data_IF_108977659674
#
_entry.id   IF_108977659674
#
_cell.length_a   1.000
_cell.length_b   1.000
_cell.length_c   1.000
_cell.angle_alpha   90.00
_cell.angle_beta   90.00
_cell.angle_gamma   90.00
#
_symmetry.space_group_name_H-M   'P 1'
#
loop_
_entity.id
_entity.type
_entity.pdbx_description
1 polymer ?
#
# COMPACT_ATOMS: atom_id res chain seq x y z
N UNK A 1 -67.90 13.85 -14.17
CA UNK A 1 -66.78 12.88 -13.64
C UNK A 1 -65.71 12.32 -13.74
N UNK A 2 -64.87 13.13 -12.45
CA UNK A 2 -63.56 12.48 -13.06
C UNK A 2 -63.16 11.08 -12.88
N UNK A 3 -63.00 10.52 -13.69
CA UNK A 3 -62.39 9.10 -13.58
C UNK A 3 -61.19 8.85 -12.71
N UNK A 4 -61.70 7.52 -11.85
CA UNK A 4 -60.87 7.42 -10.89
C UNK A 4 -59.56 6.92 -11.19
N UNK A 5 -58.75 7.24 -11.36
CA UNK A 5 -57.49 6.47 -12.19
C UNK A 5 -57.10 5.70 -11.07
N UNK A 6 -57.14 4.64 -10.92
CA UNK A 6 -56.97 3.17 -10.62
C UNK A 6 -55.41 3.41 -10.12
N UNK A 7 -55.00 3.49 -9.00
CA UNK A 7 -53.30 3.42 -8.44
C UNK A 7 -53.08 2.18 -8.74
N UNK A 8 -52.22 2.57 -9.62
CA UNK A 8 -50.89 1.10 -9.92
C UNK A 8 -49.82 0.95 -8.75
N UNK A 9 -49.55 -0.11 -8.09
CA UNK A 9 -48.27 -0.23 -7.92
C UNK A 9 -46.93 -0.47 -8.94
N UNK A 10 -46.07 -0.18 -8.38
CA UNK A 10 -44.49 0.32 -9.36
C UNK A 10 -43.48 -0.19 -8.40
N UNK A 11 -42.43 -0.25 -8.93
CA UNK A 11 -41.02 -0.52 -8.29
C UNK A 11 -40.20 0.74 -8.36
N UNK A 12 -39.74 0.74 -6.85
CA UNK A 12 -39.28 1.92 -6.65
C UNK A 12 -37.71 2.43 -7.68
N UNK A 13 -37.61 3.30 -8.43
CA UNK A 13 -36.68 3.85 -9.41
C UNK A 13 -35.06 3.70 -8.60
N UNK A 14 -34.96 3.96 -7.35
CA UNK A 14 -33.80 3.71 -6.75
C UNK A 14 -32.96 2.50 -6.76
N UNK A 15 -33.64 1.63 -6.96
CA UNK A 15 -33.03 -0.30 -7.17
C UNK A 15 -33.30 -0.93 -6.02
N UNK A 16 -33.87 -0.45 -4.84
CA UNK A 16 -33.95 -1.13 -3.79
C UNK A 16 -34.89 -2.30 -3.96
N UNK A 17 -35.86 -2.43 -4.90
CA UNK A 17 -36.34 -3.78 -5.02
C UNK A 17 -37.82 -3.64 -3.97
N UNK A 18 -37.86 -2.27 -3.48
CA UNK A 18 -39.69 -2.21 -2.89
C UNK A 18 -40.51 -1.98 -3.51
N UNK A 19 -42.12 -2.16 -3.33
CA UNK A 19 -42.70 -1.28 -4.52
C UNK A 19 -43.22 0.19 -3.83
N UNK A 20 -44.02 1.04 -4.42
CA UNK A 20 -44.78 1.72 -3.75
C UNK A 20 -45.91 2.36 -4.92
N UNK A 21 -46.93 3.17 -5.10
CA UNK A 21 -47.92 3.68 -5.50
C UNK A 21 -47.62 4.96 -6.40
N UNK A 22 -48.20 4.81 -7.61
CA UNK A 22 -47.72 5.45 -8.69
C UNK A 22 -47.90 6.83 -8.46
N UNK A 23 -49.25 7.11 -7.97
CA UNK A 23 -49.76 8.48 -7.45
C UNK A 23 -50.35 8.96 -5.60
N UNK A 24 -49.69 10.07 -5.90
CA UNK A 24 -49.84 10.26 -4.44
C UNK A 24 -51.44 10.73 -4.16
N UNK A 25 -52.15 11.13 -3.13
CA UNK A 25 -53.31 11.85 -2.93
C UNK A 25 -53.97 12.70 -3.55
N UNK A 26 -52.73 14.09 -4.13
CA UNK A 26 -53.25 14.85 -5.16
C UNK A 26 -52.63 14.53 -6.55
N UNK A 27 -52.72 13.10 -6.80
CA UNK A 27 -52.44 12.82 -8.59
C UNK A 27 -51.28 12.50 -9.13
N UNK A 28 -49.95 13.27 -8.01
CA UNK A 28 -49.20 13.60 -8.87
C UNK A 28 -48.02 12.24 -8.89
N UNK A 29 -47.39 12.29 -9.96
CA UNK A 29 -46.73 10.97 -10.04
C UNK A 29 -45.74 10.40 -9.23
N UNK A 30 -45.28 9.82 -8.57
CA UNK A 30 -44.12 9.20 -7.79
C UNK A 30 -43.12 8.74 -8.12
N UNK A 31 -41.92 8.71 -8.46
CA UNK A 31 -40.98 7.34 -8.95
C UNK A 31 -39.76 7.09 -7.98
N UNK A 32 -40.31 7.49 -6.61
CA UNK A 32 -39.04 6.71 -5.48
C UNK A 32 -40.58 7.20 -4.31
N UNK A 33 -39.83 6.01 -3.48
CA UNK A 33 -40.50 5.73 -2.05
C UNK A 33 -39.63 7.72 -1.29
N UNK A 34 -40.53 7.59 -0.39
CA UNK A 34 -40.53 8.95 0.28
C UNK A 34 -38.66 8.98 1.08
N UNK A 35 -38.25 9.49 1.28
CA UNK A 35 -36.82 9.54 0.99
C UNK A 35 -35.89 8.72 -0.01
N UNK A 36 -36.13 8.37 -1.07
CA UNK A 36 -35.29 7.52 -2.44
C UNK A 36 -35.32 8.70 -3.08
N UNK A 37 -35.65 9.77 -2.79
CA UNK A 37 -35.56 10.94 -3.76
C UNK A 37 -33.82 12.01 -3.91
N UNK A 38 -33.38 10.89 -2.51
CA UNK A 38 -32.24 11.82 -2.45
C UNK A 38 -30.87 11.12 -3.42
N UNK A 39 -29.35 12.39 -4.06
CA UNK A 39 -28.83 12.06 -4.51
C UNK A 39 -27.33 11.54 -3.66
N UNK A 40 -28.32 10.84 -2.20
CA UNK A 40 -27.45 10.68 -1.42
C UNK A 40 -27.16 9.69 -0.69
N UNK A 41 -25.80 9.34 -0.21
CA UNK A 41 -25.79 7.93 0.35
C UNK A 41 -26.76 7.19 0.61
N UNK A 42 -26.60 5.86 0.21
CA UNK A 42 -27.96 4.73 0.55
C UNK A 42 -27.36 3.97 1.71
N UNK A 43 -26.50 4.80 2.68
CA UNK A 43 -26.18 4.38 3.87
C UNK A 43 -26.88 4.85 4.84
N UNK A 44 -27.60 5.69 4.49
CA UNK A 44 -27.94 6.89 5.61
C UNK A 44 -29.53 6.44 5.64
N UNK A 45 -29.93 5.72 4.99
CA UNK A 45 -31.61 4.95 4.91
C UNK A 45 -31.47 3.70 5.36
N UNK A 46 -30.02 3.07 6.19
CA UNK A 46 -30.13 2.13 7.09
C UNK A 46 -30.39 0.40 6.44
N UNK A 47 -30.87 0.81 4.69
CA UNK A 47 -30.47 -0.12 3.80
C UNK A 47 -28.94 -1.32 3.55
N UNK A 48 -29.11 -2.21 4.42
CA UNK A 48 -27.59 -2.95 4.25
C UNK A 48 -28.02 -3.54 2.63
N UNK A 49 -26.81 -3.50 2.30
CA UNK A 49 -26.62 -4.29 0.89
C UNK A 49 -26.27 -5.42 0.96
N UNK A 50 -27.13 -6.43 0.03
CA UNK A 50 -26.64 -7.99 0.19
C UNK A 50 -24.90 -8.23 -0.33
N UNK A 51 -24.46 -9.06 0.49
CA UNK A 51 -23.01 -9.31 0.18
C UNK A 51 -22.58 -9.64 -1.11
N UNK A 52 -23.33 -9.82 -2.20
CA UNK A 52 -22.92 -10.18 -3.54
C UNK A 52 -22.54 -8.39 -4.09
N UNK A 53 -23.36 -7.73 -3.54
CA UNK A 53 -22.79 -6.14 -4.21
C UNK A 53 -22.04 -5.66 -3.46
N UNK A 54 -21.82 -5.96 -2.34
CA UNK A 54 -20.39 -5.81 -0.98
C UNK A 54 -19.17 -6.19 -2.25
N UNK A 55 -19.53 -7.26 -2.74
CA UNK A 55 -18.24 -7.65 -3.30
C UNK A 55 -17.76 -7.45 -4.71
N UNK A 56 -18.85 -7.30 -5.38
CA UNK A 56 -18.83 -6.27 -6.73
C UNK A 56 -17.89 -4.86 -6.65
N UNK A 57 -18.73 -4.25 -5.51
CA UNK A 57 -18.14 -2.99 -5.65
C UNK A 57 -16.42 -2.93 -5.28
N UNK A 58 -16.22 -3.77 -3.95
CA UNK A 58 -14.44 -4.20 -3.74
C UNK A 58 -14.05 -4.42 -5.04
N UNK A 59 -14.82 -5.16 -5.75
CA UNK A 59 -13.72 -5.67 -7.23
C UNK A 59 -13.59 -4.63 -8.09
N UNK A 60 -14.49 -3.81 -8.32
CA UNK A 60 -14.80 -2.39 -9.11
C UNK A 60 -13.77 -1.07 -8.30
N UNK A 61 -13.93 -1.61 -7.19
CA UNK A 61 -13.47 -0.46 -6.20
C UNK A 61 -11.65 -0.85 -6.04
N UNK A 62 -11.09 -1.79 -6.55
CA UNK A 62 -9.72 -2.25 -6.13
C UNK A 62 -8.89 -1.90 -7.33
N UNK A 63 -7.39 -1.79 -7.41
CA UNK A 63 -6.17 -2.09 -7.73
C UNK A 63 -7.09 -1.44 -9.34
N UNK A 64 -6.66 -2.41 -10.53
CA UNK A 64 -6.68 -1.60 -11.90
C UNK A 64 -8.02 -1.31 -12.18
N UNK A 65 -9.20 -2.16 -11.41
CA UNK A 65 -10.14 -1.43 -11.68
C UNK A 65 -10.98 -0.13 -11.25
N UNK A 66 -10.24 0.06 -10.57
CA UNK A 66 -10.42 1.31 -9.84
C UNK A 66 -10.88 3.21 -10.76
N UNK A 67 -11.46 3.86 -10.85
CA UNK A 67 -11.43 5.03 -11.59
C UNK A 67 -10.27 5.73 -11.77
N UNK A 68 -9.44 5.87 -10.52
CA UNK A 68 -8.25 6.75 -10.24
C UNK A 68 -7.23 6.05 -10.16
N UNK A 69 -7.15 4.74 -10.40
CA UNK A 69 -5.99 4.20 -10.96
C UNK A 69 -5.15 4.69 -11.49
N UNK A 70 -4.03 4.88 -11.21
CA UNK A 70 -2.81 5.48 -11.86
C UNK A 70 -1.23 4.26 -12.24
N UNK A 71 -1.63 3.43 -13.09
CA UNK A 71 -0.64 2.21 -12.76
C UNK A 71 0.08 2.12 -11.78
N UNK A 72 -0.32 2.23 -10.85
CA UNK A 72 -0.03 1.47 -9.38
C UNK A 72 1.02 2.09 -8.50
N UNK A 73 0.94 4.18 -9.19
CA UNK A 73 1.60 4.77 -8.49
C UNK A 73 0.49 5.95 -7.97
N UNK A 74 0.94 6.27 -6.29
CA UNK A 74 0.27 7.52 -5.83
C UNK A 74 1.22 8.22 -4.89
N UNK A 75 0.35 9.16 -4.73
CA UNK A 75 1.24 10.38 -4.36
C UNK A 75 0.54 10.21 -2.51
N UNK A 76 1.88 10.12 -1.70
CA UNK A 76 1.45 9.97 -0.12
C UNK A 76 1.40 11.55 0.47
N UNK A 77 1.04 11.64 1.50
CA UNK A 77 0.47 12.95 1.89
C UNK A 77 1.68 13.92 2.07
N UNK A 78 2.62 12.84 2.75
CA UNK A 78 4.25 13.45 2.66
C UNK A 78 4.98 13.75 1.60
N UNK A 79 4.83 14.08 0.42
CA UNK A 79 5.22 14.34 -0.86
C UNK A 79 5.76 13.01 -1.05
N UNK A 80 5.92 11.84 -0.28
CA UNK A 80 6.33 10.56 -1.37
C UNK A 80 5.68 10.04 -2.46
N UNK A 81 6.40 9.53 -3.38
CA UNK A 81 5.89 8.83 -4.30
C UNK A 81 5.18 7.41 -3.95
N UNK A 82 4.15 6.04 -3.86
CA UNK A 82 4.04 5.07 -3.69
C UNK A 82 3.82 4.63 -4.59
N UNK A 83 4.56 3.27 -4.84
CA UNK A 83 4.26 1.66 -5.55
C UNK A 83 3.79 0.70 -5.30
N UNK A 84 2.63 0.51 -6.39
CA UNK A 84 1.95 -0.47 -6.06
C UNK A 84 2.92 -1.78 -5.74
N UNK A 85 3.01 -2.79 -4.91
CA UNK A 85 3.52 -3.90 -4.43
C UNK A 85 3.24 -5.37 -3.83
N UNK A 86 2.04 -5.84 -4.09
CA UNK A 86 1.11 -6.47 -3.26
C UNK A 86 2.22 -8.03 -2.63
N UNK A 87 3.11 -8.53 -3.51
CA UNK A 87 4.31 -9.31 -3.24
C UNK A 87 5.11 -9.22 -2.60
N UNK A 88 5.47 -7.51 -1.68
CA UNK A 88 6.82 -6.90 -1.23
C UNK A 88 6.47 -7.43 0.21
N UNK A 89 7.77 -8.04 0.59
CA UNK A 89 7.16 -8.18 2.15
C UNK A 89 7.15 -6.89 3.50
N UNK A 90 7.93 -6.48 3.17
CA UNK A 90 7.86 -4.71 3.46
C UNK A 90 6.67 -4.07 2.87
N UNK A 91 6.05 -4.40 2.65
CA UNK A 91 4.92 -3.34 1.80
C UNK A 91 4.36 -2.24 3.03
N UNK A 92 4.01 -1.69 2.80
CA UNK A 92 2.92 -0.53 3.45
C UNK A 92 1.71 -1.10 3.17
N UNK A 93 1.09 -0.14 4.02
CA UNK A 93 -0.98 -0.38 4.07
C UNK A 93 -1.42 -0.16 2.34
N UNK A 94 -2.34 -1.26 2.63
CA UNK A 94 -2.65 -1.58 0.71
C UNK A 94 -2.00 -1.64 -0.42
N UNK A 95 -1.30 -2.53 -0.14
CA UNK A 95 -0.09 -3.18 -0.83
C UNK A 95 0.47 -2.26 -1.45
N UNK A 96 1.08 -0.71 -1.22
CA UNK A 96 2.10 -0.20 -1.46
C UNK A 96 3.33 -0.28 -0.77
N UNK A 97 4.26 0.63 -1.73
CA UNK A 97 5.66 0.85 -1.09
C UNK A 97 6.19 1.61 -1.42
N UNK A 98 7.03 2.66 -0.66
CA UNK A 98 7.92 3.65 -1.30
C UNK A 98 8.96 3.79 -1.89
N UNK A 99 8.26 4.78 -3.16
CA UNK A 99 9.37 4.48 -4.46
C UNK A 99 10.84 4.58 -3.84
N UNK A 100 10.85 5.17 -3.59
CA UNK A 100 12.86 5.32 -3.16
C UNK A 100 13.32 4.17 -2.28
N UNK A 101 12.44 3.45 -1.44
CA UNK A 101 12.51 2.32 -0.76
C UNK A 101 13.32 0.99 -2.17
N UNK A 102 12.22 1.14 -2.95
CA UNK A 102 12.13 0.43 -4.23
C UNK A 102 13.86 0.33 -5.03
N UNK A 103 14.10 1.56 -5.53
CA UNK A 103 15.34 1.88 -5.98
C UNK A 103 15.96 1.42 -5.25
N UNK A 104 16.52 1.82 -3.98
CA UNK A 104 17.31 1.70 -3.19
C UNK A 104 17.72 0.11 -2.47
N UNK A 105 16.65 -0.72 -3.05
CA UNK A 105 16.43 -2.21 -3.07
C UNK A 105 16.97 -2.63 -3.77
N UNK A 106 17.05 -2.26 -5.68
CA UNK A 106 16.86 -2.91 -6.66
C UNK A 106 18.87 -2.32 -6.49
N UNK A 107 19.35 -1.35 -6.06
CA UNK A 107 20.50 -0.87 -5.88
C UNK A 107 21.46 -1.59 -5.35
N UNK A 108 20.82 -2.42 -4.32
CA UNK A 108 21.53 -3.16 -3.43
C UNK A 108 21.26 -4.64 -3.70
N UNK A 109 20.21 -4.89 -4.74
CA UNK A 109 20.58 -6.35 -4.90
C UNK A 109 19.08 -7.17 -3.44
N UNK A 110 19.06 -6.54 -2.46
CA UNK A 110 17.95 -6.89 -1.52
C UNK A 110 17.03 -5.99 -0.82
N UNK A 111 16.00 -6.45 -0.42
CA UNK A 111 15.09 -5.88 0.49
C UNK A 111 15.76 -5.23 1.72
N UNK A 112 15.37 -3.82 1.89
CA UNK A 112 16.18 -3.17 2.98
C UNK A 112 14.93 -3.67 4.20
N UNK A 113 16.19 -3.50 4.99
CA UNK A 113 15.11 -4.11 6.56
C UNK A 113 14.57 -2.94 7.27
N UNK A 114 13.50 -3.40 7.84
CA UNK A 114 12.49 -2.71 8.57
C UNK A 114 12.93 -1.24 9.07
N UNK A 115 14.00 -1.21 9.33
CA UNK A 115 14.78 -0.05 10.23
C UNK A 115 15.68 0.79 9.61
N UNK A 116 16.17 0.33 8.11
CA UNK A 116 16.69 0.77 7.28
C UNK A 116 15.80 1.90 6.72
N UNK A 117 16.79 3.70 6.77
CA UNK A 117 16.00 4.44 6.26
C UNK A 117 16.44 5.19 5.36
N UNK A 118 15.98 5.51 4.36
CA UNK A 118 16.31 6.04 2.95
C UNK A 118 15.98 7.71 3.29
N UNK A 119 17.38 8.70 3.01
CA UNK A 119 17.01 9.83 3.23
C UNK A 119 16.93 10.52 1.37
N UNK A 120 16.52 11.60 1.33
CA UNK A 120 16.35 12.50 -0.14
C UNK A 120 17.34 13.79 0.36
N UNK A 121 18.70 13.75 -0.09
CA UNK A 121 20.11 14.56 0.27
C UNK A 121 19.54 16.25 0.10
N UNK A 122 18.63 16.40 -1.10
CA UNK A 122 18.19 17.32 -1.83
C UNK A 122 16.75 17.91 -0.99
N UNK A 123 16.04 17.27 0.18
CA UNK A 123 14.70 17.34 0.84
C UNK A 123 13.86 16.60 -0.39
N UNK A 124 14.18 16.98 -1.79
CA UNK A 124 12.71 17.23 -2.53
C UNK A 124 12.29 15.39 -2.95
N UNK A 125 11.15 14.98 -2.02
CA UNK A 125 11.00 13.71 -1.76
C UNK A 125 10.22 12.28 -2.88
N UNK A 126 10.38 13.29 -3.82
CA UNK A 126 10.05 12.31 -5.33
C UNK A 126 11.14 12.13 -6.28
N UNK A 127 12.05 13.09 -6.02
CA UNK A 127 13.22 13.09 -6.54
C UNK A 127 14.06 11.69 -6.36
N UNK A 128 13.76 10.90 -7.14
CA UNK A 128 14.52 9.43 -6.26
C UNK A 128 15.20 8.42 -7.09
N UNK A 129 16.18 9.37 -7.50
CA UNK A 129 17.32 9.21 -8.43
C UNK A 129 18.80 8.97 -7.25
N UNK A 130 19.58 7.76 -8.07
CA UNK A 130 20.30 7.13 -6.53
C UNK A 130 21.26 7.92 -6.10
N UNK A 131 22.05 8.82 -6.71
CA UNK A 131 22.34 10.15 -6.52
C UNK A 131 21.77 10.81 -5.33
N UNK A 132 21.03 10.88 -5.27
CA UNK A 132 20.15 11.59 -3.91
C UNK A 132 19.60 10.94 -2.68
N UNK A 133 19.63 9.90 -2.89
CA UNK A 133 19.39 8.98 -2.02
C UNK A 133 20.27 8.52 -1.17
N UNK A 134 20.60 8.84 0.14
CA UNK A 134 21.25 7.95 1.46
C UNK A 134 20.73 7.36 2.28
N UNK A 135 21.10 5.66 1.92
CA UNK A 135 20.61 4.98 3.46
C UNK A 135 21.34 5.24 4.67
N UNK A 136 20.36 4.81 5.89
CA UNK A 136 20.73 4.76 6.88
C UNK A 136 20.49 3.06 7.42
N UNK A 137 21.14 2.77 8.57
CA UNK A 137 21.11 1.57 9.38
C UNK A 137 20.11 1.69 10.67
N UNK A 138 19.47 3.30 10.72
CA UNK A 138 18.40 3.55 11.94
C UNK A 138 18.28 4.47 11.39
N UNK A 139 17.12 4.83 12.43
CA UNK A 139 16.45 6.27 12.35
C UNK A 139 17.04 6.85 13.47
N UNK A 140 18.04 6.72 14.29
CA UNK A 140 18.59 7.45 15.00
C UNK A 140 19.81 7.76 14.11
N UNK A 141 20.68 6.73 13.51
CA UNK A 141 21.65 7.22 12.60
C UNK A 141 21.10 8.82 11.84
N UNK A 142 20.33 8.48 11.20
CA UNK A 142 19.11 9.56 10.38
C UNK A 142 18.97 10.91 11.16
N UNK A 143 18.28 10.69 12.44
CA UNK A 143 18.69 11.93 13.46
C UNK A 143 19.45 12.69 13.62
N UNK A 144 20.71 11.45 13.76
CA UNK A 144 21.68 12.48 14.28
C UNK A 144 22.54 13.53 12.72
N UNK A 145 22.49 12.29 11.68
CA UNK A 145 22.54 13.94 10.39
C UNK A 145 22.07 14.15 9.92
N UNK A 146 20.59 14.28 10.37
CA UNK A 146 19.91 16.27 10.05
C UNK A 146 20.14 16.86 11.74
N UNK A 147 21.18 16.97 12.38
CA UNK A 147 21.59 17.20 13.44
C UNK A 147 20.08 17.49 14.68
N UNK A 148 19.53 16.50 14.61
CA UNK A 148 18.75 16.22 15.67
C UNK A 148 18.65 15.54 16.56
N UNK A 149 19.97 14.87 16.72
CA UNK A 149 20.39 14.04 18.15
C UNK A 149 21.19 14.82 19.52
N UNK A 150 20.70 14.41 20.38
CA UNK A 150 21.44 14.23 20.84
C UNK A 150 22.97 14.61 21.32
N UNK A 151 23.74 16.08 22.42
CA UNK A 151 25.00 16.01 22.15
C UNK A 151 25.99 14.77 22.36
N UNK A 152 26.06 13.64 21.74
CA UNK A 152 27.47 12.88 21.38
C UNK A 152 28.13 13.07 20.60
N UNK A 153 29.02 12.94 20.84
CA UNK A 153 30.27 13.01 19.82
C UNK A 153 29.93 11.97 18.49
N UNK A 154 29.22 12.27 17.42
CA UNK A 154 29.03 12.24 16.14
C UNK A 154 29.80 10.75 15.76
N UNK A 155 30.92 10.97 16.00
CA UNK A 155 31.83 9.34 15.14
C UNK A 155 31.78 8.15 16.36
N UNK A 156 31.67 8.65 17.40
CA UNK A 156 31.39 8.02 18.97
C UNK A 156 29.93 6.89 18.59
N UNK A 157 29.54 7.81 18.18
CA UNK A 157 27.65 7.76 18.39
C UNK A 157 27.88 6.53 16.81
N UNK A 158 27.93 7.04 16.03
CA UNK A 158 27.82 5.98 14.47
C UNK A 158 28.94 5.11 14.91
N UNK A 159 29.75 4.56 15.43
CA UNK A 159 30.68 3.51 15.69
C UNK A 159 29.82 2.55 16.83
N UNK A 160 28.87 2.93 17.65
CA UNK A 160 28.47 2.22 18.79
C UNK A 160 26.94 2.22 17.80
N UNK A 161 26.50 2.48 16.83
CA UNK A 161 25.18 2.11 15.83
C UNK A 161 25.53 1.32 15.21
N UNK A 162 26.91 1.29 14.28
CA UNK A 162 27.16 0.28 13.59
C UNK A 162 27.43 -1.18 14.03
N UNK A 163 27.77 -0.74 15.14
CA UNK A 163 28.30 -2.46 16.56
C UNK A 163 27.14 -3.17 16.87
N UNK A 164 25.77 -2.09 17.20
CA UNK A 164 24.47 -2.64 17.72
C UNK A 164 23.88 -2.80 16.14
N UNK A 165 24.02 -2.53 15.31
CA UNK A 165 23.50 -3.28 13.98
C UNK A 165 23.55 -4.37 13.45
N UNK A 166 25.21 -4.46 13.71
CA UNK A 166 25.86 -5.39 12.88
C UNK A 166 25.25 -6.59 14.22
N UNK A 167 25.31 -6.95 15.65
CA UNK A 167 24.89 -7.55 16.77
C UNK A 167 23.31 -7.70 16.21
N UNK A 168 22.27 -6.64 15.87
CA UNK A 168 21.02 -6.93 15.37
C UNK A 168 21.03 -8.26 14.27
N UNK A 169 21.60 -7.64 13.31
CA UNK A 169 22.07 -8.86 12.52
C UNK A 169 22.17 -9.88 13.29
N UNK A 170 22.83 -10.42 14.44
CA UNK A 170 23.34 -11.61 14.42
C UNK A 170 22.58 -12.46 15.43
N UNK A 171 21.51 -11.42 15.94
CA UNK A 171 20.18 -11.64 17.07
C UNK A 171 18.93 -12.29 16.38
N UNK A 172 18.90 -11.26 15.19
CA UNK A 172 17.23 -12.07 14.51
C UNK A 172 17.81 -13.27 14.06
N UNK A 173 19.02 -13.76 14.30
CA UNK A 173 19.50 -14.84 13.20
C UNK A 173 19.56 -15.07 11.84
N UNK A 174 20.36 -15.45 11.02
CA UNK A 174 20.30 -15.49 9.60
C UNK A 174 19.80 -16.50 9.33
N UNK A 175 18.71 -16.29 8.31
CA UNK A 175 17.61 -17.14 8.29
C UNK A 175 18.70 -18.06 6.87
N UNK A 176 18.01 -19.28 7.05
CA UNK A 176 18.54 -20.35 5.72
C UNK A 176 17.12 -19.59 5.12
N UNK A 177 17.52 -19.31 3.58
CA UNK A 177 17.02 -19.33 2.36
C UNK A 177 17.08 -20.29 1.31
N UNK A 178 15.85 -20.47 0.26
CA UNK A 178 16.27 -21.16 -0.96
C UNK A 178 16.97 -20.96 -2.21
N UNK A 179 17.98 -21.35 -3.14
CA UNK A 179 18.65 -20.86 -3.92
C UNK A 179 17.70 -20.54 -4.87
N UNK A 180 17.57 -19.29 -5.16
CA UNK A 180 16.74 -18.85 -6.17
C UNK A 180 16.90 -19.11 -7.90
N UNK A 181 18.18 -20.06 -7.93
CA UNK A 181 18.16 -21.20 -9.17
C UNK A 181 16.90 -22.32 -9.18
N UNK A 182 16.15 -22.73 -8.26
CA UNK A 182 15.41 -23.45 -7.97
C UNK A 182 15.92 -24.81 -8.09
N UNK A 183 17.61 -24.67 -7.38
CA UNK A 183 17.80 -26.63 -7.22
C UNK A 183 18.01 -27.04 -5.95
N UNK A 184 16.90 -26.44 -5.07
CA UNK A 184 16.36 -26.47 -4.18
C UNK A 184 17.52 -26.75 -2.76
N UNK A 185 18.55 -26.21 -3.02
CA UNK A 185 19.61 -25.94 -2.00
C UNK A 185 19.46 -24.94 -0.83
N UNK A 186 19.57 -25.00 0.21
CA UNK A 186 19.65 -23.87 1.27
C UNK A 186 20.55 -23.88 1.51
N UNK A 187 20.66 -21.97 1.70
CA UNK A 187 21.89 -21.32 2.45
C UNK A 187 21.40 -20.30 3.33
N UNK A 188 22.37 -19.54 4.36
CA UNK A 188 22.11 -18.67 5.06
C UNK A 188 22.07 -17.17 4.11
N UNK A 189 20.61 -16.38 3.88
CA UNK A 189 20.27 -15.41 3.53
C UNK A 189 21.70 -14.15 3.52
N UNK A 190 22.21 -14.01 4.29
CA UNK A 190 23.45 -13.38 4.84
C UNK A 190 24.74 -14.09 4.16
N UNK A 191 25.80 -13.56 3.91
CA UNK A 191 27.51 -13.34 4.14
C UNK A 191 27.82 -13.12 5.29
N UNK A 192 29.41 -13.45 5.85
CA UNK A 192 29.88 -12.95 6.63
C UNK A 192 29.93 -11.71 6.57
N UNK A 193 30.09 -10.68 6.03
CA UNK A 193 30.51 -9.56 5.57
C UNK A 193 28.79 -9.01 5.72
N UNK A 194 27.41 -9.58 6.26
CA UNK A 194 26.35 -8.73 5.98
C UNK A 194 25.68 -8.82 4.13
N UNK A 195 26.13 -9.17 3.29
CA UNK A 195 25.81 -8.75 2.20
C UNK A 195 24.66 -10.06 2.22
N UNK A 196 23.47 -9.85 1.43
CA UNK A 196 22.50 -10.61 1.30
C UNK A 196 23.02 -11.73 -0.02
N UNK A 197 22.93 -12.89 -0.22
CA UNK A 197 22.99 -13.92 -0.99
C UNK A 197 21.71 -14.31 -1.76
N UNK A 198 21.57 -14.19 -2.75
CA UNK A 198 20.05 -14.75 -3.71
C UNK A 198 20.65 -16.34 -4.06
N UNK A 199 22.02 -16.79 -4.72
CA UNK A 199 22.42 -18.16 -4.70
C UNK A 199 23.48 -19.21 -3.89
N UNK A 200 23.46 -20.44 -4.16
CA UNK A 200 24.51 -20.26 -3.91
C UNK A 200 25.65 -20.42 -4.00
N UNK A 201 26.80 -20.36 -3.50
CA UNK A 201 28.33 -19.94 -4.33
C UNK A 201 28.18 -20.67 -6.22
N UNK A 202 28.94 -19.94 -6.54
CA UNK A 202 28.48 -20.57 -7.87
C UNK A 202 27.60 -20.52 -8.54
N UNK A 203 26.13 -20.59 -8.18
CA UNK A 203 24.94 -20.29 -9.00
C UNK A 203 24.58 -19.15 -9.51
N UNK A 204 25.50 -18.32 -9.53
CA UNK A 204 24.80 -16.99 -9.79
C UNK A 204 24.83 -16.66 -11.65
N UNK A 205 24.99 -17.44 -12.19
CA UNK A 205 24.68 -16.87 -13.69
C UNK A 205 24.22 -18.38 -14.49
N UNK A 206 23.79 -17.95 -15.56
CA UNK A 206 23.12 -18.76 -16.64
C UNK A 206 21.77 -18.21 -16.98
N UNK A 207 21.26 -17.13 -17.84
CA UNK A 207 20.40 -16.88 -18.19
C UNK A 207 20.60 -15.53 -19.17
N UNK A 208 20.66 -16.07 -20.41
CA UNK A 208 20.79 -15.25 -21.98
C UNK A 208 20.00 -14.13 -21.53
#
# INVERSE_FOLDING_TARGET
MKGEKRNIEISCACGCGQSLIKYDKQGRPRRFINGHNGRGNKYRLGIKHPESFKQMMRERMSGENHPQWKGGRAYHSGGYILVHAPEHPHKHHGNYIFEHRLVMEQHLGRYLEPDERVHHINGIRDDNRLENLKLFSSDAEHAIFEGRGIGIDREKAIRVMKAKAAERHRKRGNPLIECACGCGKSFLKYDERGRTRRYVHGHGRWQN
#
